data_IF_691403817359
#
_entry.id   IF_691403817359
#
_cell.length_a   1.000
_cell.length_b   1.000
_cell.length_c   1.000
_cell.angle_alpha   90.00
_cell.angle_beta   90.00
_cell.angle_gamma   90.00
#
_symmetry.space_group_name_H-M   'P 1'
#
loop_
_entity.id
_entity.type
_entity.pdbx_description
1 polymer ?
#
# COMPACT_ATOMS: atom_id res chain seq x y z
N UNK A 1 -18.48 -0.04 59.22
CA UNK A 1 -17.13 0.06 58.70
C UNK A 1 -17.54 0.33 56.97
N UNK A 2 -17.66 1.77 56.55
CA UNK A 2 -17.95 1.81 54.93
C UNK A 2 -16.54 1.44 53.99
N UNK A 3 -16.90 0.66 53.02
CA UNK A 3 -15.97 0.60 51.98
C UNK A 3 -15.43 1.43 51.15
N UNK A 4 -14.52 2.38 50.93
CA UNK A 4 -14.45 3.68 50.12
C UNK A 4 -13.84 2.50 48.81
N UNK A 5 -14.75 2.20 47.67
CA UNK A 5 -13.99 2.03 46.62
C UNK A 5 -13.89 3.32 45.75
N UNK A 6 -12.05 3.45 45.84
CA UNK A 6 -11.57 4.94 44.99
C UNK A 6 -11.58 4.23 43.32
N UNK A 7 -12.01 5.33 42.49
CA UNK A 7 -12.27 5.32 41.33
C UNK A 7 -10.34 4.96 40.77
N UNK A 8 -10.15 3.93 40.20
CA UNK A 8 -8.56 3.78 39.43
C UNK A 8 -8.57 4.61 38.09
N UNK A 9 -9.84 4.92 37.59
CA UNK A 9 -10.14 5.16 35.97
C UNK A 9 -9.66 6.35 35.64
N UNK A 10 -9.54 7.43 36.64
CA UNK A 10 -9.16 9.18 36.49
C UNK A 10 -7.70 8.93 36.20
N UNK A 11 -6.27 8.51 36.44
CA UNK A 11 -5.06 8.13 36.08
C UNK A 11 -5.18 7.88 34.45
N UNK A 12 -5.71 6.96 34.20
CA UNK A 12 -5.37 6.30 32.95
C UNK A 12 -5.80 7.10 31.73
N UNK A 13 -7.06 8.03 31.86
CA UNK A 13 -7.20 9.17 30.81
C UNK A 13 -6.63 9.88 30.73
N UNK A 14 -5.89 10.94 31.79
CA UNK A 14 -4.43 11.79 31.92
C UNK A 14 -3.29 11.51 30.94
N UNK A 15 -3.08 10.25 31.04
CA UNK A 15 -2.20 10.28 30.53
C UNK A 15 -2.19 9.50 29.17
N UNK A 16 -3.49 9.49 28.39
CA UNK A 16 -3.52 9.19 26.95
C UNK A 16 -3.67 10.24 26.35
N UNK A 17 -4.47 11.70 27.29
CA UNK A 17 -4.25 13.06 26.49
C UNK A 17 -2.90 13.37 26.70
N UNK A 18 -2.05 12.95 27.39
CA UNK A 18 -0.48 13.44 27.49
C UNK A 18 0.15 13.16 26.83
N UNK A 19 0.15 11.59 26.14
CA UNK A 19 0.62 10.97 24.88
C UNK A 19 0.89 10.99 23.47
N UNK A 20 -0.88 11.81 23.52
CA UNK A 20 -0.77 12.29 21.58
C UNK A 20 -0.22 14.06 21.79
N UNK A 21 0.07 14.48 23.15
CA UNK A 21 0.57 15.95 22.98
C UNK A 21 2.17 16.07 22.64
N UNK A 22 2.69 14.37 23.23
CA UNK A 22 4.40 14.36 22.71
C UNK A 22 4.78 13.97 21.72
N UNK A 23 4.01 13.77 20.68
CA UNK A 23 4.29 13.11 19.46
C UNK A 23 4.04 14.50 18.49
N UNK A 24 3.49 15.76 18.96
CA UNK A 24 3.76 17.08 18.41
C UNK A 24 5.71 17.38 18.07
N UNK A 25 6.10 16.34 17.32
CA UNK A 25 7.00 16.95 17.09
C UNK A 25 7.23 17.70 15.38
N UNK A 26 8.14 18.79 15.40
CA UNK A 26 8.57 19.60 14.46
C UNK A 26 7.97 19.43 13.15
N UNK A 27 6.82 20.16 13.24
CA UNK A 27 6.26 20.74 12.06
C UNK A 27 5.64 22.18 12.25
N UNK A 28 6.09 22.83 11.32
CA UNK A 28 6.00 24.30 11.69
C UNK A 28 4.58 24.51 12.10
N UNK A 29 3.98 25.49 12.95
CA UNK A 29 3.09 25.83 13.23
C UNK A 29 2.84 26.65 12.92
N UNK A 30 1.73 26.19 11.53
CA UNK A 30 0.14 27.17 11.35
C UNK A 30 -0.19 27.55 12.18
N UNK A 31 -0.71 28.94 12.26
CA UNK A 31 -1.28 29.54 13.26
C UNK A 31 -2.64 28.97 13.18
N UNK A 32 -3.58 28.26 14.20
CA UNK A 32 -4.54 27.63 14.36
C UNK A 32 -6.03 28.56 13.97
N UNK A 33 -6.82 28.19 13.39
CA UNK A 33 -7.74 29.50 13.33
C UNK A 33 -8.55 29.40 14.54
N UNK A 34 -8.94 30.26 15.08
CA UNK A 34 -9.98 29.70 16.18
C UNK A 34 -11.70 29.20 16.01
N UNK A 35 -12.01 29.78 14.57
CA UNK A 35 -13.42 29.29 14.56
C UNK A 35 -13.33 28.46 13.13
N UNK A 36 -12.32 28.21 13.08
CA UNK A 36 -12.30 26.60 11.73
C UNK A 36 -12.47 25.45 12.44
N UNK A 37 -13.51 24.76 11.52
CA UNK A 37 -13.27 23.10 11.32
C UNK A 37 -12.09 22.52 11.62
N UNK A 38 -11.41 21.34 13.06
CA UNK A 38 -10.42 20.80 12.61
C UNK A 38 -10.56 18.97 12.01
N UNK A 39 -9.24 19.39 11.31
CA UNK A 39 -10.06 17.23 10.56
C UNK A 39 -8.76 17.24 10.95
N UNK A 40 -8.41 15.92 11.10
CA UNK A 40 -7.35 14.68 11.28
C UNK A 40 -7.36 14.04 10.30
N UNK A 41 -6.01 14.05 10.06
CA UNK A 41 -5.31 13.22 8.70
C UNK A 41 -4.08 12.51 9.44
N UNK A 42 -4.23 11.03 8.70
CA UNK A 42 -3.17 10.16 8.98
C UNK A 42 -2.59 9.67 7.67
N UNK A 43 -1.25 9.69 7.94
CA UNK A 43 -0.62 9.49 6.76
C UNK A 43 0.36 8.01 7.58
N UNK A 44 0.47 7.51 6.54
CA UNK A 44 1.16 6.30 6.58
C UNK A 44 2.82 6.08 7.06
N UNK A 45 2.86 7.36 6.20
CA UNK A 45 4.80 7.33 5.99
C UNK A 45 5.12 8.97 6.19
N UNK A 46 6.33 8.98 6.60
CA UNK A 46 7.16 10.88 7.05
C UNK A 46 7.17 11.23 5.61
N UNK A 47 7.13 10.37 5.00
CA UNK A 47 7.68 11.22 3.04
C UNK A 47 6.46 11.64 2.67
N UNK A 48 5.28 10.56 2.71
CA UNK A 48 4.00 11.39 2.46
C UNK A 48 3.41 12.63 3.08
N UNK A 49 3.91 12.47 3.97
CA UNK A 49 3.85 13.95 5.08
C UNK A 49 4.80 14.87 4.67
N UNK A 50 5.58 14.74 4.33
CA UNK A 50 6.95 16.15 3.81
C UNK A 50 6.58 16.63 2.25
N UNK A 51 5.62 15.61 1.47
CA UNK A 51 5.29 15.93 0.17
C UNK A 51 3.77 16.36 0.21
N UNK A 52 2.72 15.65 1.26
CA UNK A 52 1.55 16.32 0.57
C UNK A 52 0.87 16.92 1.80
N UNK A 53 1.54 17.25 3.17
CA UNK A 53 0.57 17.79 4.21
C UNK A 53 1.08 19.73 3.57
N UNK A 54 2.29 20.53 3.00
CA UNK A 54 2.16 21.57 3.17
C UNK A 54 1.04 21.97 1.60
N UNK A 55 0.72 21.20 0.70
CA UNK A 55 -0.04 21.30 -0.35
C UNK A 55 -1.59 20.95 -0.01
N UNK A 56 -1.27 19.82 0.91
CA UNK A 56 -3.27 20.29 1.81
C UNK A 56 -3.35 21.41 2.35
N UNK A 57 -2.37 21.72 3.06
CA UNK A 57 -2.75 23.19 4.03
C UNK A 57 -2.84 24.48 3.09
N UNK A 58 -2.54 24.61 2.17
CA UNK A 58 -2.32 25.40 1.16
C UNK A 58 -3.89 25.58 0.68
N UNK A 59 -4.65 24.13 0.13
CA UNK A 59 -5.83 23.69 -0.74
C UNK A 59 -6.71 23.87 0.27
N UNK A 60 -6.54 23.94 1.49
CA UNK A 60 -7.62 23.89 2.18
C UNK A 60 -7.12 25.10 3.76
N UNK A 61 -7.28 26.28 2.77
CA UNK A 61 -6.97 27.70 3.67
C UNK A 61 -8.08 27.45 4.84
N UNK A 62 -9.27 27.31 4.90
CA UNK A 62 -10.50 27.60 5.90
C UNK A 62 -10.29 26.92 6.80
N UNK A 63 -9.81 25.59 6.73
CA UNK A 63 -9.87 24.09 7.59
C UNK A 63 -8.68 24.00 8.47
N UNK A 64 -8.49 23.48 9.46
CA UNK A 64 -7.99 23.40 10.75
C UNK A 64 -7.28 21.81 9.99
N UNK A 65 -6.21 21.69 9.78
CA UNK A 65 -5.63 20.48 9.26
C UNK A 65 -4.16 19.32 10.38
N UNK A 66 -5.03 18.83 10.95
CA UNK A 66 -4.15 18.19 11.80
C UNK A 66 -3.57 16.78 10.94
N UNK A 67 -2.07 16.84 11.32
CA UNK A 67 -1.29 15.51 10.68
C UNK A 67 -0.85 14.40 11.81
N UNK A 68 -1.25 13.25 11.26
CA UNK A 68 -0.63 12.39 12.42
C UNK A 68 -0.01 11.32 11.19
N UNK A 69 1.36 11.20 11.73
CA UNK A 69 2.46 10.29 11.01
C UNK A 69 2.69 9.38 11.86
N UNK A 70 1.99 7.87 11.05
CA UNK A 70 2.45 6.91 11.91
C UNK A 70 3.09 6.34 10.69
N UNK A 71 2.47 4.27 10.48
CA UNK A 71 2.90 3.39 9.77
C UNK A 71 1.37 2.79 8.65
N UNK A 72 2.36 1.77 7.95
CA UNK A 72 1.01 1.19 7.14
C UNK A 72 0.57 -0.41 7.74
N UNK A 73 0.26 0.19 9.02
CA UNK A 73 -0.19 -1.31 10.16
C UNK A 73 -2.08 -1.52 10.13
N UNK A 74 -2.47 -1.80 9.51
CA UNK A 74 -4.02 -2.32 9.55
C UNK A 74 -4.68 -2.47 11.11
N UNK A 75 -3.51 -3.46 11.63
CA UNK A 75 -4.01 -3.74 13.37
C UNK A 75 -3.89 -2.51 13.96
N UNK A 76 -2.91 -1.61 13.36
CA UNK A 76 -3.31 -0.20 14.27
C UNK A 76 -4.48 0.85 14.31
N UNK A 77 -4.82 0.76 12.73
CA UNK A 77 -6.05 0.92 12.39
C UNK A 77 -7.60 0.29 13.04
N UNK A 78 -7.73 -0.75 13.03
CA UNK A 78 -8.61 -1.96 14.17
C UNK A 78 -8.57 -1.42 15.36
N UNK A 79 -7.13 -1.36 15.89
CA UNK A 79 -7.32 -0.54 17.43
C UNK A 79 -7.56 0.46 17.64
N UNK A 80 -7.77 1.82 17.15
CA UNK A 80 -7.84 3.51 16.36
C UNK A 80 -9.17 2.92 16.90
N UNK A 81 -9.85 2.08 15.77
CA UNK A 81 -11.42 1.96 15.60
C UNK A 81 -11.85 1.77 16.80
N UNK A 82 -11.58 0.97 17.79
CA UNK A 82 -12.08 -0.12 19.19
C UNK A 82 -11.87 0.73 20.27
N UNK A 83 -10.41 2.01 20.28
CA UNK A 83 -10.38 2.49 21.10
C UNK A 83 -10.44 3.44 21.42
N UNK A 84 -11.12 4.74 20.38
CA UNK A 84 -11.72 6.25 20.56
C UNK A 84 -11.80 6.53 19.29
N UNK A 85 -11.88 5.89 17.94
CA UNK A 85 -12.44 6.33 16.62
C UNK A 85 -11.37 6.90 15.35
N UNK A 86 -11.22 6.11 14.37
CA UNK A 86 -10.23 6.51 13.54
C UNK A 86 -10.39 8.25 13.10
N UNK A 87 -9.00 8.62 12.90
CA UNK A 87 -9.13 9.46 12.34
C UNK A 87 -9.91 10.07 11.10
N UNK A 88 -10.16 11.41 10.66
CA UNK A 88 -11.27 11.76 9.74
C UNK A 88 -10.85 11.00 8.33
N UNK A 89 -9.74 11.12 8.03
CA UNK A 89 -9.00 10.87 6.59
C UNK A 89 -7.88 9.91 7.30
N UNK A 90 -7.73 9.09 6.62
CA UNK A 90 -6.72 8.08 6.64
C UNK A 90 -6.30 7.47 5.39
N UNK A 91 -4.72 7.20 5.87
CA UNK A 91 -4.26 6.82 4.56
C UNK A 91 -3.36 5.23 4.69
N UNK A 92 -3.35 4.16 3.19
CA UNK A 92 -2.75 2.94 3.79
C UNK A 92 -2.25 2.64 2.46
N UNK A 93 -1.31 1.81 2.38
CA UNK A 93 -0.26 1.16 1.33
C UNK A 93 -0.47 -0.66 1.39
N UNK A 94 -0.85 -0.97 0.28
CA UNK A 94 -0.64 -2.22 0.03
C UNK A 94 -1.39 -3.15 0.69
N UNK A 95 -2.64 -2.88 0.67
CA UNK A 95 -4.15 -4.14 1.69
C UNK A 95 -4.14 -4.60 0.46
N UNK A 96 -5.29 -5.58 1.03
CA UNK A 96 -6.17 -5.94 0.42
C UNK A 96 -7.73 -6.22 1.12
N UNK A 97 -8.78 -6.12 0.00
CA UNK A 97 -9.86 -5.38 0.78
C UNK A 97 -10.59 -6.01 2.04
N UNK A 98 -10.10 -7.48 1.62
CA UNK A 98 -10.40 -8.57 2.90
C UNK A 98 -9.67 -8.77 4.21
N UNK A 99 -8.44 -8.04 4.04
CA UNK A 99 -8.02 -7.45 5.09
C UNK A 99 -7.92 -6.12 5.96
N UNK A 100 -8.86 -5.71 5.41
CA UNK A 100 -9.69 -4.39 5.30
C UNK A 100 -10.84 -4.66 5.63
N UNK A 101 -11.59 -5.25 5.30
CA UNK A 101 -12.93 -5.72 5.80
C UNK A 101 -13.70 -5.10 7.34
N UNK A 102 -12.41 -5.38 8.30
CA UNK A 102 -13.10 -5.05 9.60
C UNK A 102 -13.14 -3.78 9.74
N UNK A 103 -12.34 -2.62 9.00
CA UNK A 103 -12.78 -1.43 8.85
C UNK A 103 -13.98 -0.86 8.58
N UNK A 104 -14.47 -1.03 7.45
CA UNK A 104 -15.77 -0.90 6.87
C UNK A 104 -16.70 -0.42 7.75
N UNK A 105 -17.28 -0.77 8.56
CA UNK A 105 -18.56 -0.02 9.16
C UNK A 105 -17.52 1.13 9.80
N UNK A 106 -16.45 1.74 10.01
CA UNK A 106 -16.03 2.85 10.48
C UNK A 106 -15.75 3.88 9.44
N UNK A 107 -15.60 3.54 8.05
CA UNK A 107 -15.20 4.09 6.76
C UNK A 107 -16.64 4.51 6.40
N UNK A 108 -16.35 5.67 5.81
CA UNK A 108 -17.69 6.53 4.45
C UNK A 108 -17.41 5.54 3.26
N UNK A 109 -18.37 5.68 2.70
CA UNK A 109 -18.99 5.16 1.16
C UNK A 109 -18.10 6.31 0.02
N UNK A 110 -17.70 5.97 -0.44
CA UNK A 110 -17.12 7.00 -1.13
C UNK A 110 -17.35 6.98 -2.71
N UNK A 111 -18.63 5.96 -3.36
CA UNK A 111 -18.76 5.58 -4.31
C UNK A 111 -19.19 6.72 -5.45
N UNK A 112 -20.36 7.85 -4.69
CA UNK A 112 -20.43 9.05 -4.86
C UNK A 112 -19.61 10.25 -5.18
N UNK A 113 -18.81 10.41 -4.68
CA UNK A 113 -17.93 11.23 -4.30
C UNK A 113 -17.02 11.63 -5.46
N UNK A 114 -16.72 12.87 -5.77
CA UNK A 114 -15.79 13.35 -6.73
C UNK A 114 -14.32 12.81 -6.65
N UNK A 115 -13.92 12.30 -5.08
CA UNK A 115 -12.42 11.69 -5.12
C UNK A 115 -12.72 10.22 -6.02
N UNK A 116 -14.00 9.50 -6.14
CA UNK A 116 -13.99 8.30 -6.68
C UNK A 116 -14.50 8.66 -8.31
N UNK A 117 -15.38 9.34 -8.52
CA UNK A 117 -15.05 9.80 -9.90
C UNK A 117 -14.18 10.35 -10.85
N UNK A 118 -12.82 10.88 -9.86
CA UNK A 118 -11.31 10.87 -10.66
C UNK A 118 -10.40 9.78 -10.98
N UNK A 119 -10.99 8.65 -10.25
CA UNK A 119 -10.17 7.08 -10.66
C UNK A 119 -10.92 6.48 -11.73
N UNK A 120 -9.63 6.33 -12.76
CA UNK A 120 -10.51 5.49 -13.48
C UNK A 120 -10.93 3.93 -12.86
N UNK A 121 -12.11 3.37 -13.28
CA UNK A 121 -12.97 2.38 -13.28
C UNK A 121 -12.73 0.86 -12.99
N UNK A 122 -11.14 0.58 -13.91
CA UNK A 122 -10.40 -0.46 -14.04
C UNK A 122 -9.44 -0.61 -12.75
N UNK A 123 -9.10 0.75 -12.04
CA UNK A 123 -8.67 1.03 -10.46
C UNK A 123 -9.48 0.78 -9.62
N UNK A 124 -10.70 1.77 -9.38
CA UNK A 124 -11.35 1.62 -8.60
C UNK A 124 -12.56 0.28 -8.30
N UNK A 125 -12.19 -0.67 -9.25
CA UNK A 125 -13.23 -1.76 -9.14
C UNK A 125 -12.54 -2.83 -8.24
N UNK A 126 -11.08 -2.73 -7.85
CA UNK A 126 -9.98 -3.66 -7.41
C UNK A 126 -10.36 -2.77 -5.63
N UNK A 127 -11.20 -1.86 -5.39
CA UNK A 127 -11.56 -1.28 -3.96
C UNK A 127 -12.89 -1.09 -3.68
N UNK A 128 -13.80 -1.88 -4.36
CA UNK A 128 -15.21 -2.00 -4.62
C UNK A 128 -15.52 -3.39 -3.76
N UNK A 129 -16.66 -2.90 -2.87
CA UNK A 129 -16.92 -4.00 -2.31
C UNK A 129 -17.92 -4.61 -2.57
N UNK A 130 -18.42 -6.20 -2.69
CA UNK A 130 -19.38 -6.51 -3.24
C UNK A 130 -21.11 -5.93 -3.18
N UNK A 131 -21.44 -5.09 -2.05
CA UNK A 131 -22.53 -4.42 -2.01
C UNK A 131 -22.27 -2.93 -3.33
N UNK A 132 -21.23 -2.74 -3.74
CA UNK A 132 -20.74 -2.11 -5.02
C UNK A 132 -20.37 -0.96 -3.65
N UNK A 133 -19.99 -0.38 -2.69
CA UNK A 133 -19.67 0.83 -2.01
C UNK A 133 -18.12 0.20 -2.07
N UNK A 134 -17.61 1.67 -1.77
CA UNK A 134 -16.14 2.05 -1.97
C UNK A 134 -15.60 2.73 -0.94
N UNK A 135 -14.80 2.46 0.38
CA UNK A 135 -14.21 3.03 1.33
C UNK A 135 -12.64 3.11 0.94
N UNK A 136 -12.44 3.08 -0.21
CA UNK A 136 -10.98 3.08 -0.26
C UNK A 136 -10.60 3.85 -1.58
N UNK A 137 -9.78 4.98 -1.91
CA UNK A 137 -9.83 5.48 -2.92
C UNK A 137 -8.51 5.43 -3.72
N UNK A 138 -7.70 5.38 -4.14
CA UNK A 138 -6.09 5.30 -5.06
C UNK A 138 -5.98 6.42 -5.45
N UNK A 139 -5.18 7.32 -4.60
CA UNK A 139 -4.72 8.44 -4.92
C UNK A 139 -3.61 8.27 -5.93
N UNK A 140 -2.21 7.43 -5.37
CA UNK A 140 -1.48 6.77 -6.18
C UNK A 140 -1.09 5.63 -6.53
N UNK A 141 -0.77 5.06 -7.45
CA UNK A 141 -0.21 3.72 -7.92
C UNK A 141 1.58 3.58 -8.62
N UNK A 142 2.23 2.84 -8.05
CA UNK A 142 3.53 2.01 -8.19
C UNK A 142 3.68 1.30 -9.80
N UNK A 143 4.65 1.57 -10.62
CA UNK A 143 5.46 0.91 -11.46
C UNK A 143 6.20 0.09 -11.22
N UNK A 144 5.95 -1.43 -10.92
CA UNK A 144 7.58 -1.93 -10.93
C UNK A 144 8.16 -2.42 -12.20
N UNK A 145 9.29 -2.82 -12.39
CA UNK A 145 10.21 -3.35 -13.67
C UNK A 145 10.87 -3.08 -13.56
N UNK A 146 12.06 -3.24 -14.64
CA UNK A 146 13.57 -3.30 -15.11
C UNK A 146 13.67 -1.87 -15.28
N UNK A 147 14.87 -1.29 -14.59
CA UNK A 147 15.57 0.14 -14.88
C UNK A 147 16.53 -0.45 -15.82
N UNK A 148 17.13 0.36 -17.00
CA UNK A 148 18.14 -0.12 -17.87
C UNK A 148 18.63 0.74 -17.97
N UNK A 149 19.83 0.60 -18.25
CA UNK A 149 21.13 1.45 -18.29
C UNK A 149 21.64 1.35 -19.76
N UNK A 150 20.92 2.22 -20.75
CA UNK A 150 21.13 2.15 -22.16
C UNK A 150 22.05 2.52 -22.92
N UNK A 151 23.01 3.27 -21.62
CA UNK A 151 24.09 3.78 -22.72
C UNK A 151 25.16 2.77 -21.89
N UNK A 152 25.26 1.40 -21.20
CA UNK A 152 25.73 0.36 -21.77
C UNK A 152 25.24 -0.74 -22.42
N UNK A 153 24.32 -0.88 -22.76
CA UNK A 153 23.48 -1.49 -24.49
C UNK A 153 24.33 -1.17 -25.20
N UNK A 154 24.32 0.18 -25.88
CA UNK A 154 25.05 0.87 -26.96
C UNK A 154 26.16 0.81 -26.67
N UNK A 155 27.16 0.91 -25.82
CA UNK A 155 28.09 0.99 -25.80
C UNK A 155 28.82 -0.43 -25.67
N UNK A 156 28.01 -1.74 -25.72
CA UNK A 156 28.71 -2.97 -25.86
C UNK A 156 28.19 -3.74 -26.75
N UNK A 157 27.14 -2.55 -27.67
CA UNK A 157 26.49 -3.68 -28.93
C UNK A 157 25.62 -4.78 -28.74
N UNK A 158 24.72 -4.71 -27.40
CA UNK A 158 24.12 -5.57 -26.35
C UNK A 158 22.59 -5.07 -26.85
N UNK A 159 21.99 -5.88 -27.81
CA UNK A 159 20.26 -5.47 -28.17
C UNK A 159 19.37 -5.14 -26.75
N UNK A 160 18.34 -4.08 -26.40
CA UNK A 160 17.53 -4.58 -25.21
C UNK A 160 16.37 -5.20 -25.44
N UNK A 161 16.44 -5.59 -23.68
CA UNK A 161 15.46 -7.21 -24.48
C UNK A 161 13.90 -6.91 -24.40
N UNK A 162 13.66 -7.83 -25.08
CA UNK A 162 12.07 -7.29 -25.07
C UNK A 162 11.18 -8.77 -24.81
N UNK A 163 11.45 -9.56 -24.20
CA UNK A 163 11.36 -10.81 -23.92
C UNK A 163 12.02 -11.77 -22.90
N UNK A 164 12.38 -12.50 -21.77
CA UNK A 164 12.82 -13.40 -20.71
C UNK A 164 13.97 -13.84 -21.63
N UNK A 165 13.63 -14.23 -22.64
CA UNK A 165 15.07 -15.46 -23.43
C UNK A 165 15.55 -14.13 -23.83
N UNK A 166 15.42 -13.18 -24.31
CA UNK A 166 16.62 -11.95 -24.76
C UNK A 166 17.52 -11.48 -23.46
N UNK A 167 16.60 -10.91 -22.46
CA UNK A 167 16.42 -10.42 -21.23
C UNK A 167 17.73 -11.35 -20.57
N UNK A 168 17.71 -12.75 -20.63
CA UNK A 168 19.18 -13.78 -19.95
C UNK A 168 20.11 -13.79 -20.83
N UNK A 169 19.95 -13.69 -22.59
CA UNK A 169 21.13 -13.30 -22.91
C UNK A 169 21.67 -11.93 -22.92
N UNK A 170 21.22 -11.13 -22.61
CA UNK A 170 21.59 -9.58 -22.47
C UNK A 170 22.82 -9.69 -20.68
N UNK A 171 22.43 -10.80 -20.04
CA UNK A 171 22.66 -10.12 -18.92
C UNK A 171 24.13 -11.50 -19.41
N UNK A 172 23.85 -12.63 -20.00
CA UNK A 172 25.12 -13.07 -20.10
C UNK A 172 26.31 -12.56 -21.14
N UNK A 173 25.75 -12.53 -22.11
CA UNK A 173 26.58 -10.67 -22.55
C UNK A 173 27.28 -9.85 -22.15
N UNK A 174 27.12 -9.52 -21.16
CA UNK A 174 27.21 -8.51 -19.93
C UNK A 174 28.53 -8.95 -19.23
N UNK A 175 28.23 -10.25 -19.16
CA UNK A 175 28.90 -10.88 -17.58
C UNK A 175 30.18 -11.57 -18.50
N UNK A 176 29.85 -11.56 -19.86
CA UNK A 176 31.27 -11.78 -20.88
C UNK A 176 32.33 -10.63 -20.97
N UNK A 177 31.81 -9.27 -20.68
CA UNK A 177 32.63 -8.04 -20.45
C UNK A 177 32.84 -7.54 -19.26
N UNK A 178 32.61 -8.39 -18.17
CA UNK A 178 32.79 -8.20 -16.75
C UNK A 178 32.06 -6.96 -16.29
N UNK A 179 30.86 -7.15 -16.63
CA UNK A 179 29.86 -6.38 -15.78
C UNK A 179 28.49 -6.81 -15.58
N UNK A 180 28.23 -7.06 -14.12
CA UNK A 180 27.18 -8.10 -14.02
C UNK A 180 25.86 -7.29 -14.79
N UNK A 181 25.43 -8.62 -14.94
CA UNK A 181 24.23 -8.38 -15.94
C UNK A 181 22.77 -7.75 -15.46
N UNK A 182 22.58 -8.27 -14.30
CA UNK A 182 21.46 -7.88 -13.43
C UNK A 182 22.04 -8.28 -11.59
N UNK A 183 21.28 -6.50 -11.19
CA UNK A 183 21.02 -6.78 -9.80
C UNK A 183 19.72 -6.54 -9.23
N UNK A 184 19.17 -6.70 -8.33
CA UNK A 184 18.39 -7.02 -7.59
C UNK A 184 18.28 -6.65 -6.19
N UNK A 185 17.32 -6.07 -5.28
CA UNK A 185 17.11 -6.37 -4.02
C UNK A 185 16.73 -7.21 -3.33
N UNK A 186 17.05 -8.34 -3.01
CA UNK A 186 16.33 -9.34 -2.50
C UNK A 186 16.31 -9.58 -1.13
N UNK A 187 16.48 -8.62 -0.26
CA UNK A 187 16.88 -8.19 1.58
C UNK A 187 15.18 -8.25 2.53
N UNK A 188 14.67 -8.01 1.19
CA UNK A 188 13.26 -7.59 1.98
C UNK A 188 12.04 -8.34 1.28
N UNK A 189 11.31 -9.59 1.61
CA UNK A 189 10.53 -10.61 1.17
C UNK A 189 9.05 -9.76 -0.34
N UNK A 190 8.81 -8.48 0.15
CA UNK A 190 8.19 -7.96 -0.81
C UNK A 190 8.69 -8.06 -1.73
N UNK A 191 10.45 -7.57 -2.39
CA UNK A 191 11.40 -7.56 -3.17
C UNK A 191 11.18 -8.94 -3.98
N UNK A 192 11.24 -9.41 -3.58
CA UNK A 192 11.36 -11.30 -4.52
C UNK A 192 9.82 -11.18 -4.35
N UNK A 193 8.57 -10.85 -4.11
CA UNK A 193 7.54 -11.26 -4.31
C UNK A 193 7.07 -10.35 -5.62
N UNK A 194 7.45 -9.66 -5.98
CA UNK A 194 7.33 -8.46 -6.81
C UNK A 194 8.17 -8.98 -8.27
N UNK A 195 9.22 -9.28 -7.75
CA UNK A 195 9.72 -10.11 -9.15
C UNK A 195 8.92 -11.48 -9.68
N UNK A 196 8.48 -12.33 -8.37
CA UNK A 196 7.93 -12.78 -9.20
C UNK A 196 6.86 -13.15 -9.77
N UNK A 197 5.76 -11.74 -9.23
CA UNK A 197 4.69 -10.93 -9.79
C UNK A 197 5.03 -10.72 -11.78
N UNK A 198 6.14 -10.11 -11.31
CA UNK A 198 6.72 -9.82 -12.97
C UNK A 198 6.49 -10.56 -14.18
N UNK A 199 7.60 -12.13 -13.27
CA UNK A 199 7.96 -12.87 -14.42
C UNK A 199 6.90 -13.79 -14.23
N UNK A 200 5.45 -13.82 -13.47
CA UNK A 200 4.37 -14.29 -13.96
C UNK A 200 3.35 -13.43 -14.41
N UNK A 201 3.50 -12.32 -15.11
CA UNK A 201 2.18 -11.39 -15.12
C UNK A 201 1.33 -11.89 -16.71
N UNK A 202 2.38 -12.08 -17.47
CA UNK A 202 1.54 -12.43 -18.81
C UNK A 202 -0.03 -14.20 -18.61
N UNK A 203 1.18 -14.57 -17.37
CA UNK A 203 -0.07 -16.22 -16.94
C UNK A 203 -1.21 -15.52 -15.56
N UNK A 204 -0.56 -14.71 -15.24
CA UNK A 204 -1.54 -14.22 -14.41
C UNK A 204 -2.79 -13.12 -14.72
N UNK A 205 -2.19 -12.47 -16.16
CA UNK A 205 -3.45 -11.70 -17.05
C UNK A 205 -4.04 -12.38 -18.00
N UNK A 206 -3.76 -13.58 -17.74
CA UNK A 206 -4.15 -14.84 -18.84
C UNK A 206 -6.10 -15.23 -18.07
N UNK A 207 -6.87 -15.89 -18.71
CA UNK A 207 -8.08 -16.27 -18.37
C UNK A 207 -8.34 -16.93 -17.02
N UNK A 208 -6.68 -17.78 -17.41
CA UNK A 208 -7.27 -19.25 -16.12
C UNK A 208 -6.19 -18.09 -15.02
N UNK A 209 -5.43 -17.29 -15.09
CA UNK A 209 -4.73 -16.63 -13.89
C UNK A 209 -5.99 -15.07 -13.37
N UNK A 210 -6.36 -15.19 -14.12
CA UNK A 210 -7.94 -14.29 -13.79
C UNK A 210 -8.66 -14.88 -12.90
N UNK A 211 -9.26 -16.46 -13.56
CA UNK A 211 -9.83 -17.07 -12.40
C UNK A 211 -9.83 -17.34 -11.50
N UNK A 212 -8.08 -17.58 -11.44
CA UNK A 212 -7.27 -18.71 -10.33
C UNK A 212 -7.45 -16.94 -9.18
N UNK A 213 -7.24 -15.68 -9.34
CA UNK A 213 -6.78 -15.04 -8.51
C UNK A 213 -8.38 -14.27 -8.10
N UNK A 214 -9.15 -14.61 -8.85
CA UNK A 214 -10.74 -14.72 -8.32
C UNK A 214 -11.45 -15.41 -6.92
N UNK A 215 -10.92 -16.94 -7.25
CA UNK A 215 -11.09 -17.92 -6.50
C UNK A 215 -10.16 -18.02 -4.83
N UNK A 216 -8.73 -17.25 -5.40
CA UNK A 216 -7.78 -17.59 -4.30
C UNK A 216 -8.13 -16.36 -3.23
N UNK A 217 -9.29 -15.27 -3.84
CA UNK A 217 -9.34 -13.86 -2.79
C UNK A 217 -10.86 -14.22 -2.19
N UNK A 218 -11.74 -15.34 -2.61
CA UNK A 218 -12.68 -15.96 -2.47
C UNK A 218 -12.94 -16.15 -0.36
N UNK A 219 -13.49 -14.88 0.39
CA UNK A 219 -13.51 -15.68 1.25
C UNK A 219 -14.11 -16.89 1.65
N UNK A 220 -14.54 -17.70 0.96
CA UNK A 220 -14.25 -19.08 1.09
C UNK A 220 -13.84 -20.00 0.66
N UNK A 221 -12.49 -20.08 1.73
CA UNK A 221 -11.16 -21.24 1.47
C UNK A 221 -11.77 -22.33 0.83
N UNK A 222 -12.79 -22.66 0.64
CA UNK A 222 -13.19 -24.13 0.01
C UNK A 222 -13.14 -24.35 -1.63
N UNK A 223 -13.25 -23.02 -1.99
CA UNK A 223 -12.84 -22.97 -3.47
C UNK A 223 -11.52 -22.67 -4.20
N UNK A 224 -10.72 -22.15 -3.04
CA UNK A 224 -9.36 -21.97 -3.15
C UNK A 224 -8.21 -23.15 -3.85
N UNK A 225 -7.67 -22.60 -4.85
CA UNK A 225 -6.90 -23.51 -6.02
C UNK A 225 -6.00 -23.46 -5.58
N UNK A 226 -4.69 -24.00 -5.05
CA UNK A 226 -4.05 -24.53 -4.60
C UNK A 226 -2.32 -23.70 -5.49
N UNK A 227 -1.57 -23.30 -5.21
CA UNK A 227 -0.22 -22.53 -6.01
C UNK A 227 0.30 -23.70 -6.62
N UNK A 228 -0.16 -25.43 -6.72
CA UNK A 228 0.33 -26.07 -7.42
C UNK A 228 -0.75 -26.21 -8.53
N UNK A 229 -1.13 -25.43 -8.72
CA UNK A 229 -2.59 -26.15 -9.96
C UNK A 229 -1.97 -24.84 -10.59
N UNK A 230 -2.43 -24.72 -12.20
CA UNK A 230 -2.35 -23.93 -13.08
C UNK A 230 -1.22 -23.29 -13.31
N UNK A 231 -0.97 -21.97 -13.10
CA UNK A 231 -0.36 -21.16 -13.57
C UNK A 231 1.15 -21.05 -12.29
N UNK A 232 1.01 -21.27 -11.26
CA UNK A 232 2.21 -21.09 -10.42
C UNK A 232 3.43 -21.95 -10.52
N UNK A 233 3.38 -23.66 -10.89
CA UNK A 233 4.73 -23.98 -11.17
C UNK A 233 5.30 -24.04 -12.04
N UNK A 234 5.24 -23.24 -13.78
CA UNK A 234 5.64 -22.58 -14.09
C UNK A 234 6.57 -21.17 -13.77
N UNK A 235 5.62 -20.34 -12.85
CA UNK A 235 6.01 -19.33 -12.48
C UNK A 235 7.51 -19.07 -11.58
N UNK A 236 6.93 -19.98 -10.80
CA UNK A 236 8.42 -20.68 -10.00
C UNK A 236 9.57 -21.38 -10.35
N UNK A 237 9.35 -22.06 -11.41
CA UNK A 237 10.50 -22.71 -11.83
C UNK A 237 11.16 -21.49 -13.04
N UNK A 238 10.98 -20.28 -13.80
CA UNK A 238 11.14 -19.22 -13.98
C UNK A 238 12.19 -18.29 -13.27
N UNK A 239 11.12 -18.00 -11.96
CA UNK A 239 12.19 -17.28 -10.86
C UNK A 239 13.07 -18.22 -9.89
N UNK A 240 13.12 -19.77 -10.08
CA UNK A 240 14.54 -20.47 -9.52
C UNK A 240 15.76 -19.98 -10.58
N UNK A 241 14.99 -19.97 -12.22
CA UNK A 241 16.17 -19.94 -13.20
C UNK A 241 16.64 -18.68 -13.13
N UNK A 242 15.51 -17.42 -12.64
CA UNK A 242 16.30 -16.03 -12.56
C UNK A 242 17.12 -16.02 -11.66
N UNK A 243 17.06 -16.57 -10.28
CA UNK A 243 18.06 -16.34 -9.43
C UNK A 243 19.30 -17.06 -9.41
N UNK A 244 19.22 -18.18 -10.25
CA UNK A 244 20.43 -19.05 -10.72
C UNK A 244 21.61 -18.20 -11.21
#
# INVERSE_FOLDING_TARGET
MKNKKWNRALPALLVMVTAISLLSGCGGKSAKKEDAETITVYLWSTSLYEKYAPYIQEQLPDINVEFVVGNNNLDFYKFLKENGGLPDIITCCRFSLHDASPLKDGLMDLSTTNAAGAVYDSYLSNFMNEDGSVNWVPVCADAHGFIVNKDLFEKYDIPLPTDYESFVSACQAFDKVGIRGFTADYYYDYTCMETLQGLSASELSSVDGRKWRTTYSDPDNSKREGLDSTIWPEAFERMEQFIQ
#
